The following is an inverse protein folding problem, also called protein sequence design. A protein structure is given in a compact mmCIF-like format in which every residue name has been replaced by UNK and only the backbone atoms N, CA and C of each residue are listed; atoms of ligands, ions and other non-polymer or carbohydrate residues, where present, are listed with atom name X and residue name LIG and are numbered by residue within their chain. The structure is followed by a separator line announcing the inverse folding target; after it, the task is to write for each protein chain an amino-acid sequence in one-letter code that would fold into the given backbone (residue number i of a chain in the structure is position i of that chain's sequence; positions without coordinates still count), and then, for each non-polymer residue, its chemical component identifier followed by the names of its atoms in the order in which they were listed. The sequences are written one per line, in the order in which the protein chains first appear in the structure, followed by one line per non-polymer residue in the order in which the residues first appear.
data_IF_073659561781
#
_entry.id   IF_073659561781
#
_cell.length_a   1.000
_cell.length_b   1.000
_cell.length_c   1.000
_cell.angle_alpha   90.00
_cell.angle_beta   90.00
_cell.angle_gamma   90.00
#
_symmetry.space_group_name_H-M   'P 1'
#
loop_
_entity.id
_entity.type
_entity.pdbx_description
1 polymer ?
#
# COMPACT_ATOMS: atom_id res chain seq x y z
N UNK A 1 -16.30 11.36 -16.96
CA UNK A 1 -15.43 12.71 -17.06
C UNK A 1 -14.72 12.68 -16.09
N UNK A 2 -13.09 12.68 -17.13
CA UNK A 2 -11.74 12.87 -16.64
C UNK A 2 -11.75 13.28 -15.56
N UNK A 3 -11.18 13.21 -14.21
CA UNK A 3 -11.18 13.81 -12.94
C UNK A 3 -9.98 14.75 -12.73
N UNK A 4 -10.91 16.01 -12.75
CA UNK A 4 -9.85 17.03 -12.46
C UNK A 4 -8.37 16.84 -11.80
N UNK A 5 -8.46 15.90 -10.56
CA UNK A 5 -7.26 16.17 -9.82
C UNK A 5 -6.20 14.62 -10.93
N UNK A 6 -7.01 14.07 -11.85
CA UNK A 6 -6.19 13.07 -12.85
C UNK A 6 -5.01 13.99 -13.59
N UNK A 7 -5.90 14.93 -13.83
CA UNK A 7 -5.26 16.05 -14.84
C UNK A 7 -4.17 16.55 -14.27
N UNK A 8 -4.37 17.74 -12.60
CA UNK A 8 -3.35 18.01 -11.70
C UNK A 8 -2.21 17.14 -11.55
N UNK A 9 -2.45 15.56 -11.35
CA UNK A 9 -1.40 15.11 -11.21
C UNK A 9 -0.47 14.45 -12.45
N UNK A 10 -1.40 14.67 -13.90
CA UNK A 10 -0.39 14.45 -14.70
C UNK A 10 0.67 15.26 -15.21
N UNK A 11 0.40 16.71 -14.87
CA UNK A 11 1.24 18.26 -14.24
C UNK A 11 2.39 17.90 -13.55
N UNK A 12 2.29 17.41 -12.60
CA UNK A 12 3.55 17.17 -11.57
C UNK A 12 4.71 16.12 -11.69
N UNK A 13 4.06 15.25 -12.68
CA UNK A 13 4.81 13.90 -13.19
C UNK A 13 5.51 14.55 -14.38
N UNK A 14 4.87 15.76 -14.87
CA UNK A 14 5.70 15.83 -16.60
C UNK A 14 6.66 17.09 -15.58
N UNK A 15 6.86 17.40 -14.36
CA UNK A 15 7.45 18.64 -14.15
C UNK A 15 8.41 18.02 -13.38
N UNK A 16 8.34 16.87 -13.10
CA UNK A 16 9.44 15.97 -12.50
C UNK A 16 10.75 15.53 -13.95
N UNK A 17 10.14 15.61 -14.96
CA UNK A 17 11.02 14.48 -16.06
C UNK A 17 11.33 16.09 -16.54
N UNK A 18 11.39 17.02 -16.58
CA UNK A 18 12.16 18.13 -16.76
C UNK A 18 12.67 18.79 -16.51
N UNK A 19 13.04 18.50 -16.01
CA UNK A 19 14.13 18.79 -14.29
C UNK A 19 15.41 18.19 -14.90
N UNK A 20 15.47 17.50 -15.64
CA UNK A 20 16.47 16.75 -16.58
C UNK A 20 17.46 17.39 -17.58
N UNK A 21 17.41 18.81 -18.03
CA UNK A 21 18.08 19.18 -19.18
C UNK A 21 19.69 18.79 -18.92
N UNK A 22 20.18 18.20 -19.96
CA UNK A 22 21.76 17.68 -20.26
C UNK A 22 22.59 18.99 -20.00
N UNK A 23 23.58 18.49 -18.97
CA UNK A 23 24.80 19.57 -18.55
C UNK A 23 26.27 19.35 -20.27
N UNK A 24 26.69 20.01 -20.30
CA UNK A 24 27.63 20.33 -21.52
C UNK A 24 28.93 19.20 -21.23
N UNK A 25 29.45 18.59 -22.21
CA UNK A 25 31.09 18.09 -22.25
C UNK A 25 31.98 19.40 -22.68
N UNK A 26 32.56 19.30 -21.82
CA UNK A 26 34.04 20.20 -22.50
C UNK A 26 34.95 18.74 -22.00
N UNK A 27 36.20 19.37 -23.49
CA UNK A 27 37.08 18.64 -23.59
C UNK A 27 37.60 17.98 -22.71
N UNK A 28 38.83 16.73 -23.45
CA UNK A 28 40.14 16.23 -22.83
C UNK A 28 41.25 15.05 -24.06
N UNK A 29 42.16 15.91 -24.50
CA UNK A 29 43.26 15.57 -24.57
C UNK A 29 43.50 14.12 -25.19
N UNK A 30 43.59 13.98 -26.67
CA UNK A 30 44.83 12.86 -26.68
C UNK A 30 45.71 12.04 -26.12
N UNK A 31 45.76 10.67 -26.42
CA UNK A 31 47.07 9.99 -25.72
C UNK A 31 46.63 8.74 -26.66
N UNK A 32 47.02 8.31 -27.66
CA UNK A 32 47.61 7.09 -28.40
C UNK A 32 47.98 6.12 -27.57
N UNK A 33 47.79 4.49 -27.58
CA UNK A 33 48.98 3.79 -28.06
C UNK A 33 48.08 2.06 -28.21
N UNK A 34 47.52 1.96 -29.64
CA UNK A 34 48.10 0.60 -30.20
C UNK A 34 47.33 -0.92 -30.13
N UNK A 35 46.57 -0.98 -30.71
CA UNK A 35 46.29 -2.88 -30.32
C UNK A 35 47.30 -3.43 -31.92
N UNK A 36 47.50 -4.91 -30.92
CA UNK A 36 47.39 -5.94 -32.16
C UNK A 36 47.62 -7.11 -31.50
N UNK A 37 46.75 -7.88 -31.29
CA UNK A 37 47.16 -9.69 -31.20
C UNK A 37 47.56 -10.24 -32.65
N UNK A 38 48.44 -11.23 -32.70
CA UNK A 38 48.48 -12.05 -33.12
C UNK A 38 49.55 -13.04 -33.12
N UNK A 39 49.40 -14.80 -32.29
CA UNK A 39 50.00 -15.49 -33.41
C UNK A 39 49.19 -17.16 -32.41
N UNK A 40 48.77 -17.87 -32.73
CA UNK A 40 48.51 -19.40 -32.49
C UNK A 40 49.71 -20.51 -32.57
N UNK A 41 49.04 -21.39 -31.40
CA UNK A 41 49.55 -22.86 -31.71
C UNK A 41 49.04 -23.65 -30.67
N UNK A 42 48.71 -24.69 -31.30
CA UNK A 42 47.78 -25.16 -30.54
C UNK A 42 48.50 -27.30 -29.86
N UNK A 43 48.23 -27.70 -28.83
CA UNK A 43 47.85 -28.99 -28.37
C UNK A 43 49.20 -28.86 -27.13
N UNK A 44 48.85 -29.75 -26.27
CA UNK A 44 48.15 -31.32 -25.92
C UNK A 44 47.36 -31.56 -24.12
N UNK A 45 46.68 -32.11 -24.04
CA UNK A 45 45.72 -31.96 -22.40
C UNK A 45 46.16 -33.17 -21.54
N UNK A 46 46.35 -33.22 -20.46
CA UNK A 46 46.78 -34.11 -19.22
C UNK A 46 45.87 -33.98 -18.48
N UNK A 47 45.79 -35.13 -17.45
CA UNK A 47 44.55 -36.44 -17.46
C UNK A 47 43.82 -35.89 -16.37
N UNK A 48 42.71 -37.28 -16.35
CA UNK A 48 41.84 -37.03 -15.22
C UNK A 48 42.46 -37.55 -13.83
N UNK A 49 41.76 -36.60 -13.07
CA UNK A 49 42.07 -36.97 -11.32
C UNK A 49 40.95 -36.68 -10.43
N UNK A 50 40.52 -37.48 -10.24
CA UNK A 50 39.55 -37.81 -8.94
C UNK A 50 39.88 -37.33 -7.58
N UNK A 51 39.38 -36.07 -6.58
CA UNK A 51 39.38 -35.96 -5.75
C UNK A 51 38.32 -35.98 -4.66
N UNK A 52 38.55 -37.01 -3.78
CA UNK A 52 38.10 -37.73 -2.88
C UNK A 52 37.39 -36.19 -1.58
N UNK A 53 37.02 -36.36 -1.25
CA UNK A 53 36.46 -35.07 -0.06
C UNK A 53 37.64 -34.95 1.03
N UNK A 54 38.31 -33.88 1.32
CA UNK A 54 39.01 -33.61 2.26
C UNK A 54 37.73 -32.76 3.39
N UNK A 55 38.23 -33.33 4.49
CA UNK A 55 37.33 -32.65 6.16
C UNK A 55 37.60 -31.12 6.22
N UNK A 56 36.39 -30.33 6.19
CA UNK A 56 35.99 -29.15 6.59
C UNK A 56 36.82 -28.73 7.83
N UNK A 57 37.90 -27.70 7.63
CA UNK A 57 38.25 -27.26 8.70
C UNK A 57 37.02 -26.67 9.78
N UNK A 58 36.42 -26.88 11.12
CA UNK A 58 35.37 -26.02 11.53
C UNK A 58 35.63 -24.76 11.87
N UNK A 59 35.19 -23.90 10.80
CA UNK A 59 35.12 -22.73 11.34
C UNK A 59 33.54 -22.32 11.90
N UNK A 60 33.33 -22.03 13.37
CA UNK A 60 32.28 -21.78 14.02
C UNK A 60 31.90 -20.77 13.25
N UNK A 61 30.56 -20.22 13.96
CA UNK A 61 29.50 -19.06 13.03
C UNK A 61 30.71 -18.18 13.57
N UNK A 62 30.44 -17.08 12.91
CA UNK A 62 31.13 -15.84 12.76
C UNK A 62 30.05 -14.89 13.85
N UNK A 63 29.86 -14.89 15.31
CA UNK A 63 29.30 -13.98 15.87
C UNK A 63 29.94 -12.60 15.74
N UNK A 64 29.45 -11.59 14.80
CA UNK A 64 29.72 -10.20 14.63
C UNK A 64 29.89 -9.69 16.27
N UNK A 65 31.07 -9.44 16.36
CA UNK A 65 31.37 -9.43 17.94
C UNK A 65 30.29 -8.73 18.73
N UNK A 66 29.96 -8.72 20.14
CA UNK A 66 28.72 -7.86 20.59
C UNK A 66 30.16 -6.83 21.55
N UNK A 67 30.11 -5.92 20.76
CA UNK A 67 30.69 -4.61 21.50
C UNK A 67 30.09 -2.70 20.99
N UNK A 68 30.59 -2.63 22.32
CA UNK A 68 30.16 -1.02 22.42
C UNK A 68 30.84 -0.46 20.99
N UNK A 69 29.86 0.26 20.47
CA UNK A 69 30.48 1.24 19.40
C UNK A 69 30.80 2.17 19.60
N UNK A 70 31.00 2.62 20.75
CA UNK A 70 31.62 3.62 21.23
C UNK A 70 33.16 3.30 21.52
N UNK A 71 33.27 2.56 22.51
CA UNK A 71 34.44 2.45 23.40
C UNK A 71 35.13 0.66 22.89
N UNK A 72 34.57 0.04 22.16
CA UNK A 72 35.25 -1.07 21.94
C UNK A 72 35.04 -2.21 22.84
N UNK A 73 34.25 -1.91 23.95
CA UNK A 73 34.32 -3.01 25.02
C UNK A 73 32.92 -3.87 24.78
N UNK A 74 33.46 -5.25 24.86
CA UNK A 74 32.84 -6.84 24.76
C UNK A 74 31.76 -6.88 25.75
N UNK A 75 30.71 -7.29 24.94
CA UNK A 75 29.95 -7.60 26.07
C UNK A 75 30.10 -8.66 26.84
N UNK A 76 30.07 -9.09 28.01
CA UNK A 76 30.01 -10.48 29.26
C UNK A 76 28.65 -10.23 29.60
N UNK A 77 29.02 -11.48 30.91
CA UNK A 77 28.13 -11.69 31.72
C UNK A 77 27.81 -10.75 33.15
N UNK A 78 28.62 -9.53 32.79
CA UNK A 78 29.28 -8.48 33.71
C UNK A 78 28.95 -7.00 32.78
N UNK A 79 29.25 -7.30 31.71
CA UNK A 79 28.82 -6.01 30.75
C UNK A 79 27.98 -6.27 30.14
N UNK A 80 26.57 -5.87 30.22
CA UNK A 80 25.55 -6.22 28.75
C UNK A 80 25.10 -4.63 28.55
N UNK A 81 25.66 -5.21 26.48
CA UNK A 81 25.14 -3.86 25.87
C UNK A 81 23.81 -3.88 25.55
N UNK A 82 23.58 -3.08 25.20
CA UNK A 82 22.19 -2.82 25.13
C UNK A 82 21.88 -1.80 23.34
N UNK A 83 21.38 -2.38 22.88
CA UNK A 83 20.98 -1.89 21.38
C UNK A 83 20.45 -0.22 21.18
N UNK A 84 21.13 0.48 20.53
CA UNK A 84 20.03 1.83 20.50
C UNK A 84 18.94 1.98 19.97
N UNK A 85 18.07 2.41 21.04
CA UNK A 85 16.59 2.56 20.70
C UNK A 85 15.86 2.92 19.51
N UNK A 86 16.64 3.56 18.94
CA UNK A 86 15.97 4.25 17.14
C UNK A 86 16.37 3.32 16.52
N UNK A 87 17.88 2.64 15.86
CA UNK A 87 18.04 2.18 14.97
C UNK A 87 18.12 0.49 15.27
N UNK A 88 18.60 -0.22 16.19
CA UNK A 88 18.55 -1.35 17.03
C UNK A 88 20.01 -2.04 16.14
N UNK A 89 21.29 -1.26 15.17
CA UNK A 89 22.14 -1.41 14.03
C UNK A 89 23.10 -1.66 15.51
N UNK A 90 23.76 -0.93 16.27
CA UNK A 90 24.70 -0.24 17.36
C UNK A 90 24.52 -0.77 18.69
N UNK A 91 25.32 -1.21 19.28
CA UNK A 91 25.27 -1.90 20.73
C UNK A 91 25.99 -0.52 21.82
N UNK A 92 25.92 -0.31 23.06
CA UNK A 92 25.92 0.32 23.68
C UNK A 92 26.36 -0.37 25.08
N UNK A 93 27.43 0.18 25.95
CA UNK A 93 27.65 -0.99 27.37
C UNK A 93 27.16 0.31 28.21
N UNK A 94 26.58 1.69 27.96
CA UNK A 94 26.06 2.95 28.41
C UNK A 94 25.44 3.88 27.94
N UNK A 95 24.92 4.82 28.81
CA UNK A 95 23.96 5.97 27.80
C UNK A 95 25.11 6.65 27.70
N UNK A 96 26.35 7.20 28.16
CA UNK A 96 27.45 7.81 28.07
C UNK A 96 28.18 7.28 26.72
N UNK A 97 28.24 5.82 26.87
CA UNK A 97 28.93 5.86 25.21
C UNK A 97 27.56 5.98 24.43
N UNK A 98 26.49 6.17 24.69
CA UNK A 98 25.50 6.59 23.23
C UNK A 98 25.85 7.66 22.93
N UNK A 99 25.65 8.40 23.90
CA UNK A 99 25.59 9.92 24.24
C UNK A 99 27.14 10.58 23.07
N UNK A 100 28.29 9.93 23.55
CA UNK A 100 29.21 10.47 22.65
C UNK A 100 29.65 9.94 21.44
N UNK A 101 28.87 8.67 20.42
CA UNK A 101 29.29 8.59 19.58
C UNK A 101 27.51 9.03 18.64
N UNK A 102 27.20 9.69 19.36
CA UNK A 102 25.79 10.24 18.88
C UNK A 102 26.14 11.02 17.43
N UNK A 103 27.43 11.79 17.69
CA UNK A 103 27.39 12.84 16.49
C UNK A 103 28.41 12.00 15.28
N UNK A 104 28.68 10.97 15.25
CA UNK A 104 29.33 9.69 14.62
C UNK A 104 28.76 8.60 13.87
N UNK A 105 27.26 8.33 14.55
CA UNK A 105 26.03 7.60 13.83
C UNK A 105 24.91 8.35 13.64
N UNK A 106 24.52 9.78 14.01
CA UNK A 106 23.60 10.10 13.88
C UNK A 106 22.84 9.80 12.44
N UNK A 107 23.26 10.15 11.33
CA UNK A 107 23.23 10.31 10.10
C UNK A 107 22.63 9.02 9.67
N UNK A 108 23.28 7.53 10.14
CA UNK A 108 23.00 5.95 9.85
C UNK A 108 21.77 5.64 10.81
N UNK A 109 22.22 6.26 11.93
CA UNK A 109 20.99 6.17 12.97
C UNK A 109 19.72 6.97 12.60
N UNK A 110 19.14 7.90 11.93
CA UNK A 110 18.14 8.27 11.06
C UNK A 110 17.78 7.89 9.82
N UNK A 111 18.63 6.98 9.23
CA UNK A 111 18.83 5.78 7.78
C UNK A 111 17.93 5.23 8.18
N UNK A 112 18.46 4.36 9.14
CA UNK A 112 18.03 3.16 9.65
C UNK A 112 16.54 3.02 10.36
N UNK A 113 16.54 4.15 11.21
CA UNK A 113 15.32 4.32 12.15
C UNK A 113 13.72 4.56 10.88
N UNK A 114 14.36 5.24 9.86
CA UNK A 114 13.46 5.29 8.62
C UNK A 114 12.88 4.09 8.08
N UNK A 115 13.92 3.44 7.75
CA UNK A 115 13.76 1.87 7.33
C UNK A 115 13.02 1.11 8.36
N UNK A 116 13.31 1.36 9.47
CA UNK A 116 12.58 0.24 10.16
C UNK A 116 11.32 0.71 10.37
N UNK A 117 10.86 2.24 10.51
CA UNK A 117 9.51 2.59 10.18
C UNK A 117 8.80 1.96 8.96
N UNK A 118 9.46 2.56 7.67
CA UNK A 118 9.05 1.69 6.77
C UNK A 118 8.94 0.55 6.29
N UNK A 119 9.70 -0.56 7.12
CA UNK A 119 9.35 -2.02 6.77
C UNK A 119 8.23 -2.09 7.99
N UNK A 120 7.87 -1.51 9.17
CA UNK A 120 6.55 -1.86 9.50
C UNK A 120 5.53 -1.69 8.84
N UNK A 121 5.52 -0.30 8.35
CA UNK A 121 4.40 0.39 7.11
C UNK A 121 4.00 -0.84 5.81
N UNK A 122 4.79 -1.58 5.35
CA UNK A 122 4.79 -2.33 4.12
C UNK A 122 5.07 -3.49 4.80
N UNK A 123 5.13 -4.00 5.91
CA UNK A 123 4.69 -5.78 6.30
C UNK A 123 3.55 -5.69 6.85
N UNK A 124 2.56 -4.58 7.47
CA UNK A 124 1.29 -4.51 7.75
C UNK A 124 0.09 -4.78 6.62
N UNK A 125 -0.52 -5.75 6.63
CA UNK A 125 -2.13 -5.34 5.78
C UNK A 125 -2.13 -5.60 4.39
N UNK A 126 -1.03 -6.85 4.01
CA UNK A 126 -1.28 -7.53 2.63
C UNK A 126 -2.26 -8.04 2.07
N UNK A 127 -2.64 -8.88 3.45
CA UNK A 127 -4.37 -9.09 3.06
C UNK A 127 -5.35 -8.26 3.12
N UNK A 128 -6.71 -8.63 1.98
CA UNK A 128 -7.64 -7.65 1.87
C UNK A 128 -8.48 -7.66 3.02
N UNK A 129 -8.60 -6.93 3.71
CA UNK A 129 -9.62 -7.31 5.07
C UNK A 129 -10.65 -8.24 4.90
N UNK A 130 -11.19 -8.58 5.71
CA UNK A 130 -12.66 -9.36 5.24
C UNK A 130 -14.08 -8.44 5.20
N UNK A 131 -13.58 -7.73 5.53
CA UNK A 131 -15.02 -6.30 5.23
C UNK A 131 -14.84 -5.58 3.89
N UNK A 132 -14.22 -6.06 3.18
CA UNK A 132 -14.04 -5.84 2.49
C UNK A 132 -14.47 -6.78 0.82
N UNK A 133 -15.06 -7.72 1.16
CA UNK A 133 -15.83 -9.24 0.62
C UNK A 133 -17.24 -8.86 1.07
N UNK A 134 -17.85 -8.91 0.01
CA UNK A 134 -19.58 -9.36 0.18
C UNK A 134 -19.89 -10.29 1.21
N UNK A 135 -20.99 -10.17 2.05
CA UNK A 135 -21.10 -11.36 3.28
C UNK A 135 -21.92 -12.27 2.72
N UNK A 136 -22.23 -12.27 1.71
CA UNK A 136 -23.23 -12.98 0.49
C UNK A 136 -22.82 -14.05 -0.15
N UNK A 137 -21.84 -13.54 -1.26
CA UNK A 137 -20.71 -14.46 -2.04
C UNK A 137 -19.73 -14.77 -1.45
N UNK A 138 -19.12 -14.13 -0.37
CA UNK A 138 -17.76 -14.05 0.28
C UNK A 138 -16.86 -13.45 -0.35
N UNK A 139 -16.86 -13.27 -2.29
CA UNK A 139 -16.13 -12.30 -2.99
C UNK A 139 -15.70 -11.29 -2.73
N UNK A 140 -14.39 -10.87 -2.74
CA UNK A 140 -13.44 -9.52 -2.43
C UNK A 140 -14.52 -9.03 -3.63
N UNK A 141 -14.66 -7.16 -3.60
CA UNK A 141 -15.67 -6.76 -3.95
C UNK A 141 -14.70 -5.29 -4.84
N UNK A 142 -15.39 -5.39 -6.16
CA UNK A 142 -14.27 -4.70 -6.85
C UNK A 142 -14.17 -2.98 -6.42
N UNK A 143 -13.00 -2.71 -6.60
CA UNK A 143 -12.56 -1.07 -6.46
C UNK A 143 -12.81 0.23 -7.01
N UNK A 144 -13.37 1.10 -7.06
CA UNK A 144 -13.79 1.70 -5.84
C UNK A 144 -14.88 0.81 -5.16
N UNK A 145 -15.43 0.30 -4.17
CA UNK A 145 -16.36 -0.50 -3.73
C UNK A 145 -17.65 0.66 -3.69
N UNK A 146 -17.88 1.53 -3.50
CA UNK A 146 -18.73 2.56 -3.52
C UNK A 146 -19.84 2.41 -5.00
N UNK A 147 -18.78 1.71 -6.58
CA UNK A 147 -19.37 1.39 -7.31
C UNK A 147 -19.59 0.28 -7.76
N UNK A 148 -19.72 -0.49 -6.87
CA UNK A 148 -19.68 -1.89 -6.98
C UNK A 148 -20.65 -2.36 -5.84
N UNK A 149 -21.12 -1.92 -4.95
CA UNK A 149 -21.51 -2.32 -3.22
C UNK A 149 -22.37 -1.14 -3.12
N UNK A 150 -23.50 -1.75 -2.74
CA UNK A 150 -24.35 -0.94 -1.64
C UNK A 150 -24.30 -0.96 -0.28
N UNK A 151 -24.64 -0.22 0.92
CA UNK A 151 -24.60 -0.62 2.29
C UNK A 151 -25.84 -0.91 2.42
N UNK A 152 -26.00 -1.95 2.95
CA UNK A 152 -27.81 -2.23 4.08
C UNK A 152 -27.75 -0.76 4.92
N UNK A 153 -28.39 0.12 5.20
CA UNK A 153 -28.55 1.32 6.32
C UNK A 153 -29.27 0.80 7.69
N UNK A 154 -29.62 -0.51 7.93
CA UNK A 154 -30.38 -1.18 8.76
C UNK A 154 -29.46 -2.41 9.61
N UNK A 155 -28.26 -2.44 9.29
CA UNK A 155 -26.81 -3.30 9.10
C UNK A 155 -25.54 -3.09 9.41
N UNK A 156 -25.52 -2.34 7.96
CA UNK A 156 -23.86 -1.60 7.97
C UNK A 156 -23.54 -2.51 7.10
N UNK A 157 -23.76 -3.97 6.70
CA UNK A 157 -23.18 -4.45 5.46
C UNK A 157 -23.19 -4.05 4.12
N UNK A 158 -22.43 -4.34 3.76
CA UNK A 158 -22.07 -3.98 2.05
C UNK A 158 -22.05 -5.32 1.07
N UNK A 159 -23.01 -4.74 0.32
CA UNK A 159 -23.70 -6.24 -0.24
C UNK A 159 -22.96 -5.79 -2.21
N UNK A 160 -22.54 -6.43 -2.59
CA UNK A 160 -22.03 -6.16 -3.88
C UNK A 160 -23.17 -6.00 -4.86
N UNK A 161 -23.05 -5.05 -5.97
CA UNK A 161 -24.47 -4.92 -6.69
C UNK A 161 -25.01 -6.32 -7.64
N UNK A 162 -24.25 -7.60 -7.69
CA UNK A 162 -24.30 -8.75 -8.66
C UNK A 162 -25.51 -9.69 -7.36
N UNK A 163 -24.83 -9.77 -5.75
CA UNK A 163 -26.03 -9.80 -4.90
C UNK A 163 -26.82 -9.37 -4.94
N UNK A 164 -27.15 -8.16 -4.81
CA UNK A 164 -28.78 -7.14 -4.77
C UNK A 164 -29.11 -7.00 -5.65
N UNK A 165 -28.74 -7.31 -7.20
CA UNK A 165 -29.53 -7.65 -8.09
C UNK A 165 -30.04 -8.92 -7.91
N UNK A 166 -29.26 -10.35 -7.92
CA UNK A 166 -29.98 -11.62 -7.22
C UNK A 166 -31.32 -11.42 -6.39
N UNK A 167 -30.66 -10.76 -5.18
CA UNK A 167 -32.13 -10.45 -4.16
C UNK A 167 -33.11 -9.96 -4.75
N UNK A 168 -33.16 -8.57 -5.74
CA UNK A 168 -34.16 -8.16 -6.80
C UNK A 168 -34.94 -9.07 -7.42
N UNK A 169 -34.42 -9.90 -8.38
CA UNK A 169 -34.64 -10.94 -8.98
C UNK A 169 -35.56 -12.09 -8.12
N UNK A 170 -34.96 -12.60 -6.91
CA UNK A 170 -35.75 -13.34 -5.97
C UNK A 170 -36.80 -12.74 -4.73
N UNK A 171 -37.43 -11.67 -5.50
CA UNK A 171 -38.17 -10.66 -4.91
C UNK A 171 -38.18 -10.43 -3.13
N UNK A 172 -36.94 -10.30 -3.39
CA UNK A 172 -36.42 -9.99 -1.60
C UNK A 172 -36.06 -8.31 -1.49
N UNK A 173 -36.50 -7.22 -2.36
CA UNK A 173 -35.91 -6.88 -2.50
C UNK A 173 -36.39 -5.62 -1.53
N UNK A 174 -37.31 -6.12 -1.07
CA UNK A 174 -38.21 -5.20 0.59
C UNK A 174 -38.03 -5.11 1.88
N UNK A 175 -36.93 -6.18 2.08
CA UNK A 175 -36.38 -6.70 2.94
C UNK A 175 -34.68 -6.66 3.22
N UNK A 176 -34.21 -6.68 4.14
CA UNK A 176 -32.97 -6.54 3.97
C UNK A 176 -32.37 -8.34 4.95
N UNK A 177 -31.46 -9.00 3.84
CA UNK A 177 -31.67 -10.12 3.92
C UNK A 177 -30.76 -10.80 5.31
N UNK A 178 -30.37 -10.11 5.93
CA UNK A 178 -29.10 -10.34 7.42
C UNK A 178 -30.08 -10.12 8.35
N UNK A 179 -31.22 -8.81 8.83
CA UNK A 179 -31.94 -8.36 9.40
C UNK A 179 -33.42 -8.50 9.65
N UNK A 180 -33.58 -8.51 8.16
CA UNK A 180 -35.08 -8.83 7.96
C UNK A 180 -35.41 -7.20 7.97
N UNK A 181 -34.97 -6.42 8.53
CA UNK A 181 -35.78 -4.70 8.87
C UNK A 181 -36.21 -4.23 7.16
N UNK A 182 -36.87 -3.57 6.80
CA UNK A 182 -37.44 -3.37 5.67
C UNK A 182 -36.14 -2.27 5.29
N UNK A 183 -36.14 -1.86 3.79
CA UNK A 183 -35.69 -1.01 2.98
C UNK A 183 -36.26 0.57 3.44
N UNK A 184 -35.59 1.43 3.51
CA UNK A 184 -36.32 2.90 3.63
C UNK A 184 -36.36 2.98 1.95
N UNK A 185 -37.80 3.55 1.99
CA UNK A 185 -37.97 4.40 1.03
C UNK A 185 -37.78 5.20 0.77
N UNK A 186 -37.17 6.49 1.78
CA UNK A 186 -37.07 7.77 1.61
C UNK A 186 -35.73 7.98 1.94
N UNK A 187 -35.16 8.97 1.66
CA UNK A 187 -33.79 9.45 1.98
C UNK A 187 -34.12 9.94 3.36
N UNK A 188 -35.03 10.27 4.11
CA UNK A 188 -35.13 10.79 5.58
C UNK A 188 -35.41 9.71 6.33
N UNK A 189 -36.38 8.68 5.84
CA UNK A 189 -35.98 7.19 6.57
C UNK A 189 -34.49 6.66 6.36
N UNK A 190 -33.56 6.61 5.36
CA UNK A 190 -32.37 6.06 5.32
C UNK A 190 -31.25 6.97 6.51
N UNK A 191 -31.69 8.34 6.51
CA UNK A 191 -30.83 9.06 6.91
C UNK A 191 -31.20 8.82 8.92
N UNK A 192 -32.29 8.89 9.04
CA UNK A 192 -32.65 8.06 10.29
C UNK A 192 -32.46 6.61 10.94
N UNK A 193 -32.07 5.99 10.13
CA UNK A 193 -31.52 4.83 10.38
C UNK A 193 -29.99 4.59 10.42
N UNK A 194 -29.53 5.41 9.86
CA UNK A 194 -27.81 5.74 9.78
C UNK A 194 -27.88 6.41 11.21
N UNK A 195 -28.50 7.35 11.25
CA UNK A 195 -28.38 8.91 12.20
C UNK A 195 -28.32 7.80 13.87
N UNK A 196 -29.54 6.70 14.05
CA UNK A 196 -29.40 5.88 15.29
C UNK A 196 -28.47 5.14 15.48
N UNK A 197 -27.80 4.36 14.55
CA UNK A 197 -26.06 3.80 14.31
C UNK A 197 -25.61 5.11 14.71
N UNK A 198 -24.95 5.71 14.41
CA UNK A 198 -23.91 7.02 14.48
C UNK A 198 -24.65 7.01 16.38
N UNK A 199 -25.88 7.17 16.69
CA UNK A 199 -26.03 7.42 18.14
C UNK A 199 -25.60 6.32 18.78
N UNK A 200 -25.69 4.84 18.44
CA UNK A 200 -24.94 3.55 19.03
C UNK A 200 -23.40 3.34 18.92
N UNK A 201 -22.97 4.68 18.12
CA UNK A 201 -21.12 4.35 18.06
C UNK A 201 -21.28 3.47 17.00
N UNK A 202 -21.72 2.31 16.25
CA UNK A 202 -21.32 1.91 15.18
C UNK A 202 -20.63 2.73 14.08
N UNK A 203 -19.20 2.21 14.58
CA UNK A 203 -18.21 3.06 13.53
C UNK A 203 -18.51 3.32 11.77
N UNK A 204 -19.19 2.13 11.35
CA UNK A 204 -19.51 1.97 9.95
C UNK A 204 -20.35 2.90 9.37
N UNK A 205 -21.87 3.48 10.82
CA UNK A 205 -22.35 4.06 10.40
C UNK A 205 -21.99 5.66 10.56
N UNK A 206 -21.00 6.10 11.70
CA UNK A 206 -20.21 7.14 11.61
C UNK A 206 -19.30 7.52 10.29
N UNK A 207 -18.65 6.43 9.82
CA UNK A 207 -18.14 6.78 8.44
C UNK A 207 -18.73 6.99 7.19
N UNK A 208 -19.43 6.49 7.32
CA UNK A 208 -20.48 6.45 5.94
C UNK A 208 -21.59 7.62 6.18
N UNK A 209 -22.47 7.77 7.21
CA UNK A 209 -22.71 8.82 7.79
C UNK A 209 -21.59 10.56 7.45
N UNK A 210 -20.52 10.19 7.49
CA UNK A 210 -19.42 11.09 7.26
C UNK A 210 -19.15 11.09 5.25
N UNK A 211 -18.88 10.09 4.99
CA UNK A 211 -19.07 10.07 3.50
C UNK A 211 -20.28 10.87 2.86
N UNK A 212 -21.66 10.51 3.36
CA UNK A 212 -22.91 11.39 3.04
C UNK A 212 -22.72 12.69 3.08
N UNK A 213 -22.27 13.51 4.61
CA UNK A 213 -22.23 14.79 4.46
C UNK A 213 -21.18 15.08 3.59
N UNK A 214 -20.03 14.37 3.37
CA UNK A 214 -18.98 15.17 2.76
C UNK A 214 -19.24 15.57 1.16
N UNK A 215 -19.96 14.11 0.58
CA UNK A 215 -20.23 14.37 -0.67
C UNK A 215 -21.75 14.95 -1.20
N UNK A 216 -22.42 15.24 -0.40
CA UNK A 216 -24.12 15.58 -0.25
C UNK A 216 -25.17 14.61 -0.49
N UNK A 217 -25.07 13.15 -0.20
CA UNK A 217 -25.48 12.09 -0.73
C UNK A 217 -27.00 12.26 0.27
N UNK A 218 -27.73 11.49 -0.59
CA UNK A 218 -29.48 10.91 -0.06
C UNK A 218 -29.96 12.56 0.59
N UNK A 219 -30.45 13.38 -0.52
CA UNK A 219 -30.45 14.79 -0.14
C UNK A 219 -29.88 15.83 0.86
N UNK A 220 -28.67 15.26 1.12
CA UNK A 220 -27.63 16.43 2.02
C UNK A 220 -27.39 17.53 1.65
N UNK A 221 -26.96 18.72 1.78
CA UNK A 221 -25.95 19.42 1.48
C UNK A 221 -24.68 18.83 1.60
N UNK A 222 -23.56 19.65 0.97
CA UNK A 222 -22.12 18.85 1.06
C UNK A 222 -21.54 19.99 1.70
N UNK A 223 -21.36 19.05 3.13
CA UNK A 223 -20.56 19.80 4.52
C UNK A 223 -19.57 18.58 4.45
N UNK A 224 -18.30 19.18 3.83
CA UNK A 224 -17.04 18.65 4.08
C UNK A 224 -16.44 18.83 5.43
N UNK A 225 -16.60 19.83 6.20
CA UNK A 225 -15.92 19.87 7.22
C UNK A 225 -16.58 18.85 8.47
N UNK A 226 -18.43 18.60 8.14
CA UNK A 226 -18.43 18.01 9.01
C UNK A 226 -18.42 16.50 9.02
N UNK A 227 -18.10 16.09 7.22
CA UNK A 227 -17.62 14.69 7.11
C UNK A 227 -16.22 14.66 7.71
N UNK A 228 -15.51 15.53 8.27
CA UNK A 228 -13.74 15.35 8.65
C UNK A 228 -14.03 15.15 10.13
N UNK A 229 -15.35 15.63 10.82
CA UNK A 229 -15.48 15.70 12.20
C UNK A 229 -15.86 13.89 12.27
N UNK A 230 -16.90 13.48 11.80
CA UNK A 230 -17.45 12.22 11.50
C UNK A 230 -16.38 10.98 11.59
N UNK A 231 -15.43 11.31 10.72
CA UNK A 231 -14.21 10.30 10.67
C UNK A 231 -13.39 10.63 11.53
N UNK A 232 -13.01 11.68 12.52
CA UNK A 232 -12.18 11.86 13.56
C UNK A 232 -13.01 11.06 14.14
N UNK A 233 -13.99 10.81 15.05
CA UNK A 233 -14.36 10.47 15.74
C UNK A 233 -14.94 9.20 15.96
N UNK A 234 -14.81 8.39 14.21
CA UNK A 234 -15.25 7.14 13.75
C UNK A 234 -13.16 7.13 14.56
N UNK A 235 -12.34 7.48 14.18
CA UNK A 235 -10.60 6.89 14.40
C UNK A 235 -10.51 6.80 15.32
N UNK A 236 -11.77 7.71 16.70
CA UNK A 236 -11.00 7.80 18.22
C UNK A 236 -11.37 7.12 18.56
N UNK A 237 -12.73 6.48 18.24
CA UNK A 237 -13.50 4.91 18.85
C UNK A 237 -12.35 3.79 18.92
N UNK A 238 -11.54 3.82 18.77
CA UNK A 238 -10.00 3.35 18.50
C UNK A 238 -9.97 2.10 17.52
N UNK A 239 -10.07 2.45 16.51
CA UNK A 239 -8.36 1.89 15.89
C UNK A 239 -7.96 2.59 14.15
N UNK A 240 -7.15 3.50 14.29
CA UNK A 240 -6.38 3.25 12.99
C UNK A 240 -6.55 2.52 11.77
N UNK A 241 -6.56 1.34 11.81
CA UNK A 241 -7.05 0.12 11.25
C UNK A 241 -8.30 -0.07 10.74
N UNK A 242 -9.25 0.93 11.81
CA UNK A 242 -10.65 0.95 10.98
C UNK A 242 -11.24 1.45 9.84
N UNK A 243 -9.97 2.91 9.16
CA UNK A 243 -9.93 3.50 8.33
C UNK A 243 -9.74 2.84 7.38
N UNK A 244 -8.57 2.05 7.55
CA UNK A 244 -7.89 1.00 6.86
C UNK A 244 -8.62 -0.02 6.93
N UNK A 245 -9.89 -0.65 7.35
CA UNK A 245 -11.21 -1.81 7.35
C UNK A 245 -12.11 -1.64 6.40
N UNK A 246 -12.50 -0.10 6.13
CA UNK A 246 -13.67 0.50 5.60
C UNK A 246 -13.44 1.10 4.02
N UNK A 247 -12.54 0.52 3.21
CA UNK A 247 -12.54 0.12 1.37
C UNK A 247 -11.68 1.37 1.43
N UNK A 248 -11.45 2.47 2.24
CA UNK A 248 -10.46 3.86 1.73
C UNK A 248 -9.49 3.49 2.19
N UNK A 249 -8.99 2.38 2.70
CA UNK A 249 -7.04 2.27 2.70
C UNK A 249 -6.92 2.20 1.03
N UNK A 250 -7.51 1.78 0.42
CA UNK A 250 -6.41 1.78 -1.06
C UNK A 250 -6.79 3.01 -1.38
N UNK A 251 -7.18 3.82 -1.02
CA UNK A 251 -7.07 5.37 -2.00
C UNK A 251 -6.30 5.63 -1.33
N UNK A 252 -6.20 5.63 0.32
CA UNK A 252 -5.21 6.39 1.36
C UNK A 252 -3.92 5.92 0.80
N UNK A 253 -3.57 4.72 0.82
CA UNK A 253 -2.69 4.19 0.17
C UNK A 253 -1.98 4.54 -1.11
N UNK A 254 -2.89 5.10 -2.32
CA UNK A 254 -2.78 5.72 -3.75
C UNK A 254 -2.38 6.81 -3.30
N UNK A 255 -3.08 8.51 -2.17
CA UNK A 255 -3.04 9.39 -1.96
C UNK A 255 -1.67 9.52 -0.93
N UNK A 256 -1.21 8.75 -0.48
CA UNK A 256 0.83 8.74 0.05
C UNK A 256 1.26 8.42 -1.00
N UNK A 257 1.00 7.59 -2.15
CA UNK A 257 1.79 7.40 -2.87
C UNK A 257 2.26 8.92 -3.62
N UNK A 258 1.10 9.12 -3.75
CA UNK A 258 1.05 10.73 -4.40
C UNK A 258 1.93 12.29 -3.56
N UNK A 259 2.05 11.96 -2.33
CA UNK A 259 2.20 12.34 -1.54
C UNK A 259 3.84 12.38 -1.16
N UNK A 260 4.35 10.84 -1.17
CA UNK A 260 5.65 10.38 -1.53
C UNK A 260 6.23 10.98 -3.09
N UNK A 261 5.85 11.13 -4.23
CA UNK A 261 5.93 11.65 -5.02
C UNK A 261 6.19 13.31 -5.11
N UNK A 262 5.78 14.23 -4.77
CA UNK A 262 5.75 15.23 -4.63
C UNK A 262 7.03 15.93 -3.40
N UNK A 263 7.27 14.76 -2.37
CA UNK A 263 7.95 15.38 -1.48
C UNK A 263 9.66 14.34 -2.28
N UNK A 264 9.58 13.97 -3.46
CA UNK A 264 11.11 12.92 -4.67
C UNK A 264 10.98 12.01 -3.71
N UNK A 265 10.33 11.50 -2.82
CA UNK A 265 10.52 9.79 -2.29
C UNK A 265 9.79 8.61 -2.78
N UNK A 266 10.25 8.51 -5.10
CA UNK A 266 9.49 8.14 -5.93
C UNK A 266 9.97 6.35 -5.11
N UNK A 267 10.87 5.83 -4.90
CA UNK A 267 11.06 4.14 -3.88
C UNK A 267 9.98 3.99 -3.45
N UNK A 268 9.41 4.90 -1.94
CA UNK A 268 8.22 5.34 -1.39
C UNK A 268 7.04 5.16 -2.14
N UNK A 269 6.78 5.73 -2.70
CA UNK A 269 5.68 6.07 -3.78
C UNK A 269 5.57 4.70 -4.59
N UNK A 270 6.38 4.31 -4.95
CA UNK A 270 6.39 2.70 -5.58
C UNK A 270 5.60 1.97 -4.93
N UNK A 271 6.39 1.35 -3.67
CA UNK A 271 5.90 0.76 -2.99
C UNK A 271 4.32 1.07 -2.22
N UNK A 272 3.86 1.99 -2.25
CA UNK A 272 2.28 2.50 -1.94
C UNK A 272 1.34 2.02 -3.12
N UNK A 273 1.90 2.32 -4.44
CA UNK A 273 0.87 1.90 -5.69
C UNK A 273 1.16 0.85 -5.85
N UNK A 274 1.92 -0.03 -5.79
CA UNK A 274 2.16 -1.76 -5.78
C UNK A 274 1.20 -2.54 -4.88
N UNK A 275 0.73 -1.61 -3.66
CA UNK A 275 0.12 -2.22 -2.47
C UNK A 275 -1.48 -2.20 -3.16
N UNK A 276 -1.83 -1.03 -3.53
CA UNK A 276 -2.58 -0.49 -4.25
C UNK A 276 -3.59 -1.05 -5.55
N UNK A 277 -2.66 -1.32 -6.68
CA UNK A 277 -2.71 -2.04 -7.58
C UNK A 277 -2.79 -3.59 -7.43
N UNK A 278 -1.93 -4.22 -6.43
CA UNK A 278 -2.12 -5.66 -5.70
C UNK A 278 -3.39 -6.03 -5.36
N UNK A 279 -4.65 -4.88 -5.06
CA UNK A 279 -5.79 -4.68 -4.32
C UNK A 279 -6.67 -4.09 -5.61
N UNK A 280 -6.38 -4.68 -6.68
CA UNK A 280 -7.05 -4.09 -8.17
C UNK A 280 -7.69 -3.10 -8.32
N UNK A 281 -6.90 -1.66 -8.15
CA UNK A 281 -6.66 -0.27 -7.79
C UNK A 281 -6.31 -0.28 -9.27
N UNK A 282 -7.12 0.05 -10.02
CA UNK A 282 -6.40 0.22 -11.91
C UNK A 282 -5.36 1.40 -11.96
N UNK A 283 -5.97 2.50 -11.57
CA UNK A 283 -5.21 4.07 -11.10
C UNK A 283 -3.73 4.31 -10.79
N UNK A 284 -3.72 2.99 -9.70
CA UNK A 284 -2.29 2.80 -8.90
C UNK A 284 -1.42 2.43 -10.05
N UNK A 285 -1.90 0.81 -10.91
CA UNK A 285 -0.88 0.65 -11.95
C UNK A 285 -0.85 1.56 -13.02
N UNK A 286 -1.53 2.01 -13.18
CA UNK A 286 -1.34 2.94 -14.30
C UNK A 286 -0.14 3.91 -14.20
N UNK A 287 -0.14 4.40 -12.19
CA UNK A 287 0.91 5.24 -12.20
C UNK A 287 2.09 4.85 -12.31
N UNK A 288 2.02 2.99 -11.73
CA UNK A 288 3.09 2.20 -12.05
C UNK A 288 3.96 2.16 -13.23
N UNK A 289 3.16 2.09 -14.34
CA UNK A 289 3.65 2.47 -15.39
C UNK A 289 4.02 3.49 -15.85
N UNK A 290 3.35 4.72 -15.44
CA UNK A 290 4.12 5.75 -15.99
C UNK A 290 5.35 6.01 -15.23
N UNK A 291 5.72 5.46 -13.91
CA UNK A 291 7.00 5.28 -13.01
C UNK A 291 8.28 4.48 -14.18
N UNK A 292 7.57 2.97 -14.45
CA UNK A 292 8.34 2.55 -15.26
C UNK A 292 8.54 3.56 -16.94
N UNK A 293 7.81 4.38 -17.29
CA UNK A 293 7.88 4.94 -18.58
C UNK A 293 9.37 5.85 -18.12
N UNK A 294 9.10 7.00 -16.80
CA UNK A 294 9.68 7.42 -16.21
C UNK A 294 11.56 6.97 -15.97
N UNK A 295 11.47 5.73 -16.08
CA UNK A 295 12.92 4.81 -15.52
C UNK A 295 13.02 4.55 -14.13
N UNK A 296 12.19 4.89 -13.41
CA UNK A 296 12.17 5.13 -12.11
C UNK A 296 11.72 3.78 -10.78
N UNK A 297 10.73 3.18 -11.54
CA UNK A 297 10.09 1.50 -11.67
C UNK A 297 11.05 0.64 -12.62
N UNK A 298 11.59 -0.46 -12.49
CA UNK A 298 11.80 -1.32 -12.91
C UNK A 298 10.91 -2.09 -13.63
N UNK A 299 11.65 -2.91 -14.79
CA UNK A 299 10.54 -3.88 -15.68
C UNK A 299 10.08 -4.54 -14.92
N UNK A 300 10.47 -5.57 -13.62
CA UNK A 300 10.52 -6.52 -12.58
C UNK A 300 9.35 -5.85 -11.77
N UNK A 301 9.30 -4.75 -11.24
CA UNK A 301 8.29 -4.18 -10.17
C UNK A 301 7.13 -4.13 -11.10
N UNK A 302 6.77 -3.58 -12.24
CA UNK A 302 6.22 -3.51 -13.23
C UNK A 302 5.30 -4.44 -13.40
N UNK A 303 6.03 -5.48 -14.02
CA UNK A 303 5.49 -6.49 -13.93
C UNK A 303 4.53 -7.53 -12.68
N UNK A 304 5.36 -7.22 -11.42
CA UNK A 304 4.99 -7.53 -10.48
C UNK A 304 3.65 -7.07 -10.55
N UNK A 305 3.78 -5.82 -10.24
CA UNK A 305 2.81 -4.83 -9.85
C UNK A 305 1.19 -5.18 -10.74
N UNK A 306 1.50 -5.19 -12.43
CA UNK A 306 0.47 -5.73 -13.10
C UNK A 306 0.14 -7.23 -13.15
N UNK A 307 0.60 -8.34 -12.45
CA UNK A 307 0.93 -9.55 -11.89
C UNK A 307 -0.15 -9.68 -11.20
N UNK A 308 0.10 -9.20 -9.86
CA UNK A 308 -0.92 -8.79 -8.98
C UNK A 308 -2.38 -8.19 -9.22
N UNK A 309 -2.32 -6.90 -10.27
CA UNK A 309 -3.68 -6.44 -10.55
C UNK A 309 -4.37 -7.62 -11.31
N UNK A 310 -3.91 -8.47 -11.79
CA UNK A 310 -4.53 -8.95 -12.76
C UNK A 310 -5.29 -10.42 -11.50
N UNK A 311 -4.37 -10.86 -11.06
CA UNK A 311 -4.59 -12.01 -9.57
C UNK A 311 -6.02 -11.30 -8.79
N UNK A 312 -6.07 -10.26 -8.37
CA UNK A 312 -7.27 -9.51 -7.62
C UNK A 312 -8.24 -8.98 -8.71
N UNK A 313 -8.05 -8.49 -10.03
CA UNK A 313 -9.32 -8.53 -10.78
C UNK A 313 -10.11 -10.09 -11.08
N UNK A 314 -9.29 -11.22 -11.19
CA UNK A 314 -9.85 -12.45 -11.03
C UNK A 314 -10.48 -12.84 -9.74
N UNK A 315 -10.11 -12.61 -8.67
CA UNK A 315 -10.36 -12.95 -7.47
C UNK A 315 -11.70 -12.42 -7.30
N UNK A 316 -11.80 -10.88 -7.87
CA UNK A 316 -13.23 -10.04 -7.92
C UNK A 316 -14.09 -10.33 -8.63
N UNK A 317 -13.73 -11.68 -10.00
CA UNK A 317 -15.13 -11.90 -11.11
C UNK A 317 -16.14 -12.51 -10.74
N UNK A 318 -17.37 -11.72 -11.03
CA UNK A 318 -19.00 -12.89 -11.01
C UNK A 318 -19.53 -12.56 -11.91
N UNK A 319 -19.89 -13.24 -12.56
CA UNK A 319 -21.37 -13.29 -13.53
C UNK A 319 -22.28 -11.86 -13.00
N UNK A 320 -22.46 -12.39 -12.14
CA UNK A 320 -23.77 -11.53 -11.23
C UNK A 320 -23.86 -10.04 -11.33
N UNK A 321 -22.11 -10.17 -10.74
CA UNK A 321 -21.77 -8.66 -11.06
C UNK A 321 -22.06 -7.65 -12.34
N UNK A 322 -21.02 -8.66 -13.08
CA UNK A 322 -21.34 -8.12 -14.79
C UNK A 322 -22.71 -8.39 -15.42
N UNK A 323 -23.57 -8.88 -14.76
CA UNK A 323 -24.79 -8.60 -15.10
C UNK A 323 -25.35 -6.93 -14.62
N UNK A 324 -25.28 -7.20 -13.23
CA UNK A 324 -25.58 -6.21 -13.07
C UNK A 324 -24.63 -4.81 -13.84
N UNK A 325 -23.79 -4.65 -13.72
CA UNK A 325 -22.84 -3.61 -14.44
C UNK A 325 -23.67 -3.37 -15.65
N UNK A 326 -23.78 -4.71 -16.34
CA UNK A 326 -24.01 -4.39 -17.78
C UNK A 326 -25.50 -3.86 -17.73
N UNK A 327 -26.50 -4.12 -17.35
CA UNK A 327 -28.21 -3.30 -17.13
C UNK A 327 -28.09 -2.09 -16.56
N UNK A 328 -26.66 -1.72 -15.91
CA UNK A 328 -26.45 -0.32 -14.88
C UNK A 328 -26.94 -0.71 -13.76
N UNK A 329 -27.43 -1.93 -13.04
CA UNK A 329 -27.97 -2.04 -11.76
C UNK A 329 -26.94 -1.21 -10.12
N UNK A 330 -27.23 -0.60 -9.38
CA UNK A 330 -26.31 0.02 -8.66
C UNK A 330 -26.87 0.26 -7.46
N UNK A 331 -27.41 -1.17 -7.26
CA UNK A 331 -28.24 -1.22 -5.75
C UNK A 331 -29.45 -0.57 -5.82
N UNK A 332 -30.46 -1.12 -4.37
CA UNK A 332 -31.55 0.02 -3.92
C UNK A 332 -31.32 1.49 -3.41
N UNK A 333 -30.74 1.96 -4.57
CA UNK A 333 -30.95 3.53 -4.14
C UNK A 333 -31.93 3.89 -4.44
N UNK A 334 -32.02 4.24 -2.82
CA UNK A 334 -33.30 5.27 -2.92
C UNK A 334 -33.45 6.59 -3.72
#
# INVERSE_FOLDING_TARGET
MENEQTTQNRESLKQASAGRKKSPNRPAGSGQSKRAAASTSKSVPPPEMSCVPVPAPATTPANTEEVCANCGREGSDTVKLKNCTACRLVKYCSLDCQKTHRKQHKKACKKRAAELKDERLFSQGRERPEAHSCPICLLAIPVPMEEYASIRPCCMKMVCNGCGLAERNAGLHNTCPFCRTLVPQTYEEMLAMVQKRVDAKDRRAICQFGAMHGRGLCGLETNVQRGIELWTEAADLESPEALYKMGRFILHRTKLGLLECDNGNHDRALRHFMISAKMGHKDSLDVIKEMFGAGIATKAQYAEGLTGYQDAVQEMKSPERDEAKRIGFAGDRA
#
